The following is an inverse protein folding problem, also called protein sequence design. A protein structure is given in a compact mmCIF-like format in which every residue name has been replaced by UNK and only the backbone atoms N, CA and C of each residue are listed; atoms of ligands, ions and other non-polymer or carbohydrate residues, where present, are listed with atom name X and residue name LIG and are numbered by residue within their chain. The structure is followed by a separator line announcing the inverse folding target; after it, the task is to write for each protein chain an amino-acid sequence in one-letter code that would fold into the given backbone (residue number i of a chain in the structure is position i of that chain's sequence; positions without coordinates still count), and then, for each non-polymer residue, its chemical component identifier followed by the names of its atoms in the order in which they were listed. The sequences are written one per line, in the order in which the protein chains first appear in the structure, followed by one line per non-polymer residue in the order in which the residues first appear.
data_IF_607230209625
#
_entry.id   IF_607230209625
#
_cell.length_a   1.000
_cell.length_b   1.000
_cell.length_c   1.000
_cell.angle_alpha   90.00
_cell.angle_beta   90.00
_cell.angle_gamma   90.00
#
_symmetry.space_group_name_H-M   'P 1'
#
loop_
_entity.id
_entity.type
_entity.pdbx_description
1 polymer ?
#
# COMPACT_ATOMS: atom_id res chain seq x y z
N UNK A 1 3.25 20.67 -3.44
CA UNK A 1 3.50 19.34 -2.40
C UNK A 1 4.13 19.96 -1.17
N UNK A 2 3.64 20.41 -0.54
CA UNK A 2 4.67 20.43 1.12
C UNK A 2 5.44 19.92 1.79
N UNK A 3 6.24 20.25 2.20
CA UNK A 3 7.78 19.38 3.43
C UNK A 3 6.40 18.21 4.27
N UNK A 4 5.42 19.17 4.80
CA UNK A 4 4.64 18.25 5.87
C UNK A 4 3.99 17.10 5.59
N UNK A 5 3.31 16.93 4.28
CA UNK A 5 2.38 16.12 3.24
C UNK A 5 3.06 15.04 3.20
N UNK A 6 4.81 15.52 2.70
CA UNK A 6 5.77 14.18 2.10
C UNK A 6 6.25 13.71 3.64
N UNK A 7 6.10 14.01 4.24
CA UNK A 7 6.68 13.67 5.84
C UNK A 7 5.60 12.52 6.30
N UNK A 8 4.07 12.79 6.00
CA UNK A 8 3.26 12.49 6.64
C UNK A 8 3.38 10.68 5.40
N UNK A 9 3.21 11.03 4.43
CA UNK A 9 3.22 10.08 3.66
C UNK A 9 4.49 8.93 3.70
N UNK A 10 5.58 9.61 3.97
CA UNK A 10 6.75 8.93 4.32
C UNK A 10 6.71 7.48 5.58
N UNK A 11 5.88 8.78 7.11
CA UNK A 11 5.62 7.72 8.26
C UNK A 11 4.79 7.08 8.26
N UNK A 12 3.92 7.16 7.16
CA UNK A 12 2.41 6.26 6.89
C UNK A 12 2.89 4.73 6.18
N UNK A 13 4.05 4.87 5.07
CA UNK A 13 4.67 3.76 4.13
C UNK A 13 5.56 3.04 5.18
N UNK A 14 6.62 4.14 6.02
CA UNK A 14 7.06 3.44 7.02
C UNK A 14 6.20 2.68 8.11
N UNK A 15 5.76 2.86 8.42
CA UNK A 15 5.28 2.23 9.87
C UNK A 15 4.59 1.13 9.28
N UNK A 16 3.72 1.10 8.14
CA UNK A 16 3.01 -0.24 7.76
C UNK A 16 4.02 -1.07 7.34
N UNK A 17 5.27 -0.83 6.36
CA UNK A 17 6.21 -1.82 6.55
C UNK A 17 6.53 -2.74 7.64
N UNK A 18 7.59 -1.35 8.67
CA UNK A 18 7.82 -1.65 10.30
C UNK A 18 6.43 -3.14 10.81
N UNK A 19 5.52 -2.47 10.65
CA UNK A 19 4.91 -3.62 11.31
C UNK A 19 3.94 -4.83 10.93
N UNK A 20 4.04 -4.71 9.42
CA UNK A 20 4.09 -5.99 8.67
C UNK A 20 5.49 -6.50 9.41
N UNK A 21 6.86 -6.16 8.96
CA UNK A 21 7.88 -6.70 9.44
C UNK A 21 7.99 -7.36 10.58
N UNK A 22 7.39 -6.46 12.02
CA UNK A 22 6.98 -7.33 13.11
C UNK A 22 6.55 -8.39 13.17
N UNK A 23 5.52 -8.59 12.59
CA UNK A 23 4.46 -9.65 12.13
C UNK A 23 5.33 -11.20 11.48
N UNK A 24 6.63 -11.08 11.25
CA UNK A 24 6.89 -11.96 9.76
C UNK A 24 6.73 -11.98 8.30
N UNK A 25 6.41 -10.87 8.29
CA UNK A 25 5.69 -10.84 6.68
C UNK A 25 7.23 -9.99 5.78
N UNK A 26 7.37 -10.54 5.00
CA UNK A 26 8.60 -9.91 3.93
C UNK A 26 7.60 -8.66 3.27
N UNK A 27 8.23 -7.44 4.09
CA UNK A 27 8.15 -6.25 3.32
C UNK A 27 9.20 -5.43 3.10
N UNK A 28 9.13 -4.41 2.10
CA UNK A 28 10.02 -3.26 1.25
C UNK A 28 9.06 -2.64 0.77
N UNK A 29 9.76 -1.14 1.13
CA UNK A 29 9.49 0.22 0.67
C UNK A 29 10.18 -0.15 -0.60
N UNK A 30 9.68 0.85 -1.57
CA UNK A 30 10.10 1.23 -2.86
C UNK A 30 10.46 2.58 -2.78
N UNK A 31 12.00 2.97 -3.15
CA UNK A 31 12.52 4.08 -2.66
C UNK A 31 12.17 4.80 -4.23
N UNK A 32 11.90 6.44 -4.47
CA UNK A 32 10.86 6.96 -5.37
C UNK A 32 9.86 6.89 -6.57
N UNK A 33 9.09 6.46 -5.75
CA UNK A 33 7.59 5.63 -6.63
C UNK A 33 7.02 6.77 -7.15
N UNK A 34 6.99 7.34 -6.69
CA UNK A 34 6.65 9.52 -7.09
C UNK A 34 7.56 10.09 -8.23
N UNK A 35 8.69 9.44 -8.67
CA UNK A 35 9.36 10.04 -9.53
C UNK A 35 9.96 9.67 -10.84
N UNK A 36 9.43 8.25 -11.16
CA UNK A 36 9.70 7.35 -11.98
C UNK A 36 8.46 6.37 -12.64
N UNK A 37 8.31 6.97 -13.97
CA UNK A 37 6.75 5.46 -14.54
C UNK A 37 6.93 4.27 -14.22
N UNK A 38 8.31 3.86 -14.15
CA UNK A 38 8.97 2.30 -14.73
C UNK A 38 9.00 1.82 -12.77
N UNK A 39 8.58 2.55 -11.75
CA UNK A 39 7.75 1.24 -10.95
C UNK A 39 6.96 2.17 -10.25
N UNK A 40 5.48 1.58 -10.37
CA UNK A 40 4.60 2.32 -9.90
C UNK A 40 4.23 0.93 -8.54
N UNK A 41 4.06 1.81 -7.67
CA UNK A 41 4.16 1.11 -6.19
C UNK A 41 4.94 1.30 -5.07
N UNK A 42 4.38 1.85 -3.92
CA UNK A 42 4.97 2.37 -2.82
C UNK A 42 5.71 1.37 -1.98
N UNK A 43 5.43 0.11 -1.76
CA UNK A 43 6.28 -0.91 -1.76
C UNK A 43 6.15 -2.40 -2.14
N UNK A 44 6.62 -3.34 -1.33
CA UNK A 44 6.46 -5.12 -1.73
C UNK A 44 6.60 -5.58 -1.05
N UNK A 45 5.18 -6.42 -0.46
CA UNK A 45 4.82 -7.28 0.10
C UNK A 45 4.59 -8.71 -0.25
N UNK A 46 5.73 -9.33 0.39
CA UNK A 46 5.30 -10.79 -0.14
C UNK A 46 5.38 -10.90 -1.71
N UNK A 47 6.57 -10.59 -2.62
CA UNK A 47 6.34 -10.19 -3.84
C UNK A 47 5.30 -9.23 -4.89
N UNK A 48 4.24 -9.09 -3.98
CA UNK A 48 3.02 -8.55 -4.26
C UNK A 48 3.82 -6.90 -4.10
N UNK A 49 3.34 -5.80 -5.48
CA UNK A 49 3.07 -4.19 -5.45
C UNK A 49 1.88 -3.42 -4.69
N UNK A 50 2.58 -2.96 -3.74
CA UNK A 50 1.62 -2.63 -3.19
C UNK A 50 1.51 -0.87 -3.08
N UNK A 51 0.02 -0.48 -3.19
CA UNK A 51 -0.03 1.31 -2.77
C UNK A 51 -0.69 1.48 -1.53
N UNK A 52 -0.26 2.40 -1.22
CA UNK A 52 -0.44 3.46 0.47
C UNK A 52 -1.26 4.05 0.20
N UNK A 53 -2.39 4.44 0.92
CA UNK A 53 -2.93 5.65 0.93
C UNK A 53 -3.43 5.77 2.30
N UNK A 54 -3.08 7.05 3.29
CA UNK A 54 -3.89 7.54 4.29
C UNK A 54 -4.92 8.59 3.66
N UNK A 55 -6.19 8.61 4.26
CA UNK A 55 -6.62 10.07 4.19
C UNK A 55 -7.85 9.83 4.97
N UNK A 56 -8.26 10.85 5.12
CA UNK A 56 -9.84 10.91 6.55
C UNK A 56 -10.81 10.29 6.56
N UNK A 57 -11.31 10.54 5.07
CA UNK A 57 -12.28 9.35 4.46
C UNK A 57 -12.45 9.53 2.91
N UNK A 58 -13.59 8.65 2.36
CA UNK A 58 -14.29 8.68 1.21
C UNK A 58 -13.37 8.28 0.05
N UNK A 59 -12.29 7.05 0.42
CA UNK A 59 -12.05 5.79 -0.49
C UNK A 59 -12.48 5.49 -2.22
N UNK A 60 -13.08 6.72 -2.52
CA UNK A 60 -13.87 6.50 -3.91
C UNK A 60 -13.17 6.20 -5.48
N UNK A 61 -11.30 6.34 -5.22
CA UNK A 61 -10.68 5.65 -6.07
C UNK A 61 -10.00 4.74 -5.78
N UNK A 62 -10.20 3.88 -5.01
CA UNK A 62 -9.94 2.68 -5.32
C UNK A 62 -9.75 1.85 -6.46
N UNK A 63 -10.37 1.82 -7.55
CA UNK A 63 -9.75 1.05 -8.78
C UNK A 63 -9.09 1.71 -9.17
N UNK A 64 -8.71 3.30 -9.46
CA UNK A 64 -7.47 3.99 -9.86
C UNK A 64 -6.25 3.65 -9.28
N UNK A 65 -6.56 4.02 -8.10
CA UNK A 65 -4.91 3.10 -7.02
C UNK A 65 -4.96 1.67 -7.29
N UNK A 66 -5.88 0.66 -8.05
CA UNK A 66 -5.33 -0.63 -7.88
C UNK A 66 -4.71 -1.13 -8.93
N UNK A 67 -5.53 -0.25 -10.32
CA UNK A 67 -4.72 -0.09 -11.57
C UNK A 67 -3.57 -1.16 -11.64
N UNK A 68 -1.92 -0.42 -10.95
CA UNK A 68 -1.14 -0.54 -11.54
C UNK A 68 -0.21 -1.54 -10.29
N UNK A 69 -0.84 -1.90 -9.37
CA UNK A 69 -0.37 -2.93 -8.13
C UNK A 69 -1.78 -3.75 -7.80
N UNK A 70 -0.58 -4.70 -6.37
CA UNK A 70 -1.82 -6.17 -6.44
C UNK A 70 -2.52 -6.10 -5.22
N UNK A 71 -1.87 -5.19 -4.12
CA UNK A 71 -2.45 -4.73 -3.36
C UNK A 71 -2.34 -3.38 -2.90
N UNK A 72 -3.60 -2.71 -2.22
CA UNK A 72 -3.82 -1.39 -1.73
C UNK A 72 -4.20 -1.58 -0.51
N UNK A 73 -3.61 -0.85 0.31
CA UNK A 73 -3.38 -0.59 1.97
C UNK A 73 -3.70 0.81 2.16
N UNK A 74 -5.17 0.70 2.74
CA UNK A 74 -5.88 2.17 3.10
C UNK A 74 -5.99 2.00 4.63
N UNK A 75 -6.30 3.25 4.77
CA UNK A 75 -6.49 3.94 6.41
C UNK A 75 -7.39 4.94 6.47
N UNK A 76 -8.28 5.24 7.16
CA UNK A 76 -8.96 6.36 7.92
C UNK A 76 -8.00 6.94 9.14
N UNK A 77 -8.63 8.06 9.24
CA UNK A 77 -8.43 9.16 10.61
C UNK A 77 -8.68 7.98 11.58
N UNK A 78 -7.51 7.58 12.51
CA UNK A 78 -8.23 7.19 13.78
C UNK A 78 -8.60 5.36 13.42
N UNK A 79 -8.80 4.87 12.12
CA UNK A 79 -9.22 3.24 12.11
C UNK A 79 -7.87 2.32 11.98
N UNK A 80 -8.15 1.17 11.84
CA UNK A 80 -6.82 0.71 11.64
C UNK A 80 -6.79 0.15 10.17
N UNK A 81 -5.83 -0.20 9.39
CA UNK A 81 -5.38 -0.65 8.38
C UNK A 81 -6.50 -1.83 7.77
N UNK A 82 -6.68 -1.36 6.38
CA UNK A 82 -7.54 -2.47 5.76
C UNK A 82 -6.60 -2.51 3.92
N UNK A 83 -6.34 -4.14 4.28
CA UNK A 83 -5.90 -4.51 2.58
C UNK A 83 -7.04 -4.26 1.50
N UNK A 84 -6.97 -4.22 0.83
CA UNK A 84 -7.73 -4.83 -0.44
C UNK A 84 -7.26 -5.01 -1.78
N UNK A 85 -7.91 -5.78 -2.02
CA UNK A 85 -7.01 -6.80 -3.63
C UNK A 85 -8.31 -7.13 -4.69
N UNK A 86 -8.23 -7.11 -5.81
CA UNK A 86 -8.98 -7.67 -6.63
C UNK A 86 -9.33 -9.14 -6.38
N UNK A 87 -10.52 -9.58 -6.27
CA UNK A 87 -11.36 -10.93 -5.92
C UNK A 87 -10.38 -12.04 -6.66
N UNK A 88 -10.15 -11.91 -7.71
CA UNK A 88 -9.27 -12.82 -8.99
C UNK A 88 -8.23 -13.30 -7.95
N UNK A 89 -7.53 -12.03 -7.34
CA UNK A 89 -6.22 -12.41 -6.98
C UNK A 89 -6.40 -12.94 -5.16
N UNK A 90 -7.66 -12.16 -4.22
CA UNK A 90 -7.62 -13.09 -3.34
C UNK A 90 -7.88 -14.59 -3.59
N UNK A 91 -8.74 -15.09 -4.71
CA UNK A 91 -9.08 -16.50 -5.33
C UNK A 91 -7.53 -17.38 -5.12
N UNK A 92 -6.91 -16.84 -6.04
CA UNK A 92 -5.35 -17.12 -6.52
C UNK A 92 -4.79 -17.84 -5.09
N UNK A 93 -4.68 -16.64 -4.12
CA UNK A 93 -3.70 -16.82 -2.83
C UNK A 93 -4.34 -17.89 -2.30
N UNK A 94 -5.40 -17.55 -2.08
CA UNK A 94 -6.57 -18.80 -0.90
C UNK A 94 -6.52 -20.33 -1.63
N UNK A 95 -6.58 -20.47 -3.24
CA UNK A 95 -6.61 -21.43 -3.47
C UNK A 95 -4.49 -22.24 -3.56
N UNK A 96 -3.75 -21.37 -3.21
CA UNK A 96 -2.41 -21.70 -3.84
C UNK A 96 -1.94 -21.93 -1.56
N UNK A 97 -2.56 -21.59 -0.75
CA UNK A 97 -2.28 -22.10 0.56
C UNK A 97 -3.24 -23.26 0.74
#
# INVERSE_FOLDING_TARGET
MGKSQRNKGYRGEYNLVKMLKEQGVEAKRVPLSGATDFQKGDAIINEMKAEIKLRKSGFKRIYDWLENVDLLFIKADRKPYLVVMPLEKFIKLVKKG
#
